data_IF_259936726407
#
_entry.id   IF_259936726407
#
_cell.length_a   1.000
_cell.length_b   1.000
_cell.length_c   1.000
_cell.angle_alpha   90.00
_cell.angle_beta   90.00
_cell.angle_gamma   90.00
#
_symmetry.space_group_name_H-M   'P 1'
#
loop_
_entity.id
_entity.type
_entity.pdbx_description
1 polymer ?
#
# COMPACT_ATOMS: atom_id res chain seq x y z
N UNK A 1 3.45 -21.04 2.29
CA UNK A 1 2.27 -21.55 1.34
C UNK A 1 1.92 -22.57 1.87
N UNK A 2 2.45 -23.59 1.38
CA UNK A 2 2.25 -25.03 1.53
C UNK A 2 2.17 -25.68 2.92
N UNK A 3 2.91 -24.80 3.70
CA UNK A 3 2.92 -25.60 5.51
C UNK A 3 1.79 -24.76 5.70
N UNK A 4 0.99 -23.52 5.26
CA UNK A 4 -0.02 -22.99 6.16
C UNK A 4 -1.36 -23.65 5.23
N UNK A 5 -1.11 -24.29 4.07
CA UNK A 5 -2.43 -24.73 3.72
C UNK A 5 -2.41 -26.03 4.27
N UNK A 6 -1.73 -26.72 4.87
CA UNK A 6 -1.49 -28.37 5.20
C UNK A 6 -2.52 -28.17 6.58
N UNK A 7 -1.87 -26.68 7.49
CA UNK A 7 -2.39 -26.46 9.02
C UNK A 7 -3.94 -25.83 8.47
N UNK A 8 -3.90 -25.42 7.45
CA UNK A 8 -5.64 -24.92 7.74
C UNK A 8 -6.40 -25.34 6.18
N UNK A 9 -6.31 -26.87 6.40
CA UNK A 9 -6.98 -27.08 4.31
C UNK A 9 -8.49 -26.38 4.76
N UNK A 10 -9.22 -26.39 5.45
CA UNK A 10 -10.32 -25.66 5.13
C UNK A 10 -10.54 -24.04 4.81
N UNK A 11 -9.64 -23.25 4.44
CA UNK A 11 -9.43 -21.86 4.39
C UNK A 11 -8.22 -21.46 3.14
N UNK A 12 -8.91 -20.80 1.94
CA UNK A 12 -7.92 -20.30 1.07
C UNK A 12 -6.56 -19.46 1.77
N UNK A 13 -5.60 -19.75 1.45
CA UNK A 13 -4.45 -18.81 1.89
C UNK A 13 -3.77 -18.09 0.28
N UNK A 14 -4.37 -16.83 0.98
CA UNK A 14 -4.43 -15.75 0.00
C UNK A 14 -2.90 -14.85 0.29
N UNK A 15 -2.17 -14.25 -0.60
CA UNK A 15 -0.78 -13.42 -0.67
C UNK A 15 -1.07 -12.51 -0.65
N UNK A 16 -0.97 -11.55 -0.31
CA UNK A 16 -0.59 -9.79 -0.29
C UNK A 16 0.54 -9.25 -0.14
N UNK A 17 0.60 -7.97 -0.05
CA UNK A 17 1.68 -6.99 0.27
C UNK A 17 1.19 -5.45 0.99
N UNK A 18 2.34 -4.91 1.81
CA UNK A 18 1.89 -3.97 2.59
C UNK A 18 3.29 -3.05 1.95
N UNK A 19 3.19 -2.19 1.89
CA UNK A 19 3.80 -0.91 1.89
C UNK A 19 3.18 0.92 2.46
N UNK A 20 4.17 2.19 2.96
CA UNK A 20 3.66 3.31 3.11
C UNK A 20 4.16 4.02 2.07
N UNK A 21 3.48 5.10 1.60
CA UNK A 21 3.74 6.11 0.81
C UNK A 21 3.69 7.51 1.63
N UNK A 22 4.94 8.44 2.04
CA UNK A 22 4.54 9.67 2.62
C UNK A 22 4.37 10.52 1.84
N UNK A 23 3.29 11.40 1.70
CA UNK A 23 3.22 12.47 1.17
C UNK A 23 3.18 14.05 1.83
N UNK A 24 3.24 14.99 1.32
CA UNK A 24 3.36 16.06 1.64
C UNK A 24 2.78 17.35 1.15
N UNK A 25 2.66 18.54 1.53
CA UNK A 25 2.87 19.56 0.91
C UNK A 25 3.71 20.23 -0.43
N UNK A 26 5.00 19.64 -0.24
CA UNK A 26 5.77 19.57 -1.18
C UNK A 26 5.26 18.90 -2.36
N UNK A 27 5.28 19.95 -3.70
CA UNK A 27 4.75 18.97 -4.98
C UNK A 27 5.67 17.59 -5.53
N UNK A 28 4.71 17.38 -6.11
CA UNK A 28 5.25 16.18 -6.70
C UNK A 28 5.56 16.63 -8.35
N UNK A 29 7.01 17.22 -8.63
CA UNK A 29 7.29 17.68 -9.97
C UNK A 29 7.20 16.34 -11.11
N UNK A 30 6.81 16.51 -12.29
CA UNK A 30 6.53 15.40 -12.85
C UNK A 30 6.78 16.66 -14.63
N UNK A 31 8.17 15.89 -15.43
CA UNK A 31 8.03 16.67 -16.59
C UNK A 31 6.25 16.91 -17.44
N UNK A 32 6.31 18.35 -18.23
CA UNK A 32 5.46 18.88 -18.97
C UNK A 32 5.88 19.45 -20.51
N UNK A 33 5.64 19.24 -21.18
CA UNK A 33 5.42 19.67 -22.40
C UNK A 33 5.20 21.58 -21.77
N UNK A 34 6.34 22.43 -22.51
CA UNK A 34 6.03 23.89 -22.63
C UNK A 34 6.48 24.17 -24.07
N UNK A 35 6.27 25.18 -24.48
CA UNK A 35 6.59 26.06 -25.53
C UNK A 35 8.68 26.08 -25.70
N UNK A 36 9.23 26.17 -26.68
CA UNK A 36 10.79 26.21 -26.46
C UNK A 36 11.10 27.47 -26.27
N UNK A 37 12.27 27.14 -25.14
CA UNK A 37 12.47 28.74 -24.35
C UNK A 37 11.36 28.99 -23.09
N UNK A 38 10.30 28.47 -23.03
CA UNK A 38 9.65 28.84 -21.99
C UNK A 38 9.87 27.86 -20.79
N UNK A 39 10.31 27.96 -19.62
CA UNK A 39 9.99 27.80 -18.15
C UNK A 39 8.76 27.31 -17.61
N UNK A 40 7.64 26.39 -17.05
CA UNK A 40 7.09 25.96 -16.52
C UNK A 40 7.48 26.34 -15.21
N UNK A 41 6.58 27.03 -14.68
CA UNK A 41 6.47 27.61 -13.37
C UNK A 41 5.60 26.86 -12.48
N UNK A 42 5.95 26.29 -11.31
CA UNK A 42 5.36 25.35 -10.47
C UNK A 42 5.48 26.54 -8.75
N UNK A 43 4.39 26.18 -8.28
CA UNK A 43 4.40 26.84 -6.72
C UNK A 43 4.89 25.51 -6.24
N UNK A 44 5.28 26.30 -5.20
CA UNK A 44 6.14 25.59 -4.06
C UNK A 44 5.45 25.88 -2.83
N UNK A 45 5.26 24.78 -1.76
CA UNK A 45 5.25 24.74 -0.60
C UNK A 45 6.30 24.25 0.53
N UNK A 46 6.49 24.98 1.84
CA UNK A 46 7.36 25.05 2.64
C UNK A 46 7.21 24.67 3.70
N UNK A 47 5.90 24.36 3.76
CA UNK A 47 5.26 23.58 5.24
C UNK A 47 5.56 21.93 5.29
N UNK A 48 6.15 21.58 6.42
CA UNK A 48 6.88 20.24 6.79
C UNK A 48 5.42 19.45 7.15
N UNK A 49 4.27 19.26 6.76
CA UNK A 49 2.86 18.74 7.03
C UNK A 49 2.87 17.32 6.22
N UNK A 50 2.50 16.17 6.51
CA UNK A 50 2.90 14.90 6.17
C UNK A 50 1.29 13.79 6.50
N UNK A 51 1.24 13.36 5.10
CA UNK A 51 -0.14 12.60 4.88
C UNK A 51 1.01 11.25 4.50
N UNK A 52 0.28 9.76 5.24
CA UNK A 52 0.96 9.02 5.14
C UNK A 52 0.16 7.93 4.30
N UNK A 53 -0.21 7.43 3.39
CA UNK A 53 -1.13 6.60 2.83
C UNK A 53 -0.50 4.71 2.71
N UNK A 54 -1.03 4.19 3.93
CA UNK A 54 -0.74 2.73 3.80
C UNK A 54 -1.58 2.01 2.84
N UNK A 55 -0.80 1.34 2.28
CA UNK A 55 -1.75 0.26 1.36
C UNK A 55 -1.27 -1.36 1.84
N UNK A 56 -2.58 -1.96 1.39
CA UNK A 56 -2.86 -3.39 1.69
C UNK A 56 -2.82 -3.96 -0.07
N UNK A 57 -1.99 -4.80 -0.61
CA UNK A 57 -2.84 -5.07 -2.02
C UNK A 57 -2.52 -6.66 -2.55
N UNK A 58 -3.86 -7.48 -2.90
CA UNK A 58 -3.51 -8.54 -3.69
C UNK A 58 -3.42 -8.65 -5.05
N UNK A 59 -1.71 -8.72 -5.27
CA UNK A 59 -1.55 -8.56 -6.27
C UNK A 59 -1.91 -9.42 -7.36
N UNK A 60 -2.57 -10.60 -7.56
CA UNK A 60 -3.43 -11.96 -8.09
C UNK A 60 -4.45 -11.40 -8.33
N UNK A 61 -5.50 -10.63 -7.82
CA UNK A 61 -6.50 -10.35 -8.11
C UNK A 61 -7.15 -8.54 -8.00
N UNK A 62 -6.34 -8.20 -8.16
CA UNK A 62 -5.98 -6.50 -8.22
C UNK A 62 -6.71 -6.05 -6.87
N UNK A 63 -6.98 -6.33 -5.32
CA UNK A 63 -7.73 -5.99 -4.31
C UNK A 63 -6.92 -5.32 -3.92
N UNK A 64 -7.09 -3.67 -3.22
CA UNK A 64 -6.61 -3.26 -2.15
C UNK A 64 -7.14 -2.50 -1.10
N UNK A 65 -6.63 -2.40 0.17
CA UNK A 65 -7.42 -1.75 0.83
C UNK A 65 -6.25 -0.71 1.75
N UNK A 66 -7.13 0.89 1.96
CA UNK A 66 -6.13 1.56 2.17
C UNK A 66 -6.39 2.64 3.14
N UNK A 67 -5.72 2.88 4.19
CA UNK A 67 -5.63 3.75 5.15
C UNK A 67 -4.63 4.77 5.07
N UNK A 68 -4.90 5.75 5.63
CA UNK A 68 -4.90 7.59 5.91
C UNK A 68 -4.62 7.51 6.85
N UNK A 69 -3.26 8.21 7.42
CA UNK A 69 -3.23 8.80 8.50
C UNK A 69 -1.85 10.39 8.93
N UNK A 70 -1.92 10.91 9.57
CA UNK A 70 -1.04 11.90 9.69
C UNK A 70 0.11 11.83 10.72
N UNK A 71 0.40 10.20 10.60
CA UNK A 71 1.46 9.81 11.48
C UNK A 71 1.80 8.03 11.46
N UNK A 72 3.05 7.93 11.75
CA UNK A 72 2.84 6.16 11.68
C UNK A 72 4.15 5.87 12.64
N UNK A 73 3.80 4.58 13.56
CA UNK A 73 4.65 3.76 14.86
C UNK A 73 4.15 2.46 14.44
N UNK A 74 4.98 1.76 15.27
CA UNK A 74 4.65 0.41 15.31
C UNK A 74 3.37 0.12 16.14
N UNK A 75 2.73 0.44 17.14
CA UNK A 75 1.38 0.28 17.82
C UNK A 75 0.49 0.85 16.70
N UNK A 76 0.27 2.17 16.21
CA UNK A 76 -0.34 2.16 15.17
C UNK A 76 -0.55 1.37 13.89
N UNK A 77 0.58 0.80 13.40
CA UNK A 77 0.78 -0.28 12.55
C UNK A 77 0.16 -1.71 12.76
N UNK A 78 0.10 -1.90 14.10
CA UNK A 78 -0.20 -2.74 14.78
C UNK A 78 -1.89 -3.19 14.95
N UNK A 79 -2.02 -1.71 15.26
CA UNK A 79 -4.00 -1.69 15.06
C UNK A 79 -4.36 -1.48 13.69
N UNK A 80 -3.65 -1.33 12.73
CA UNK A 80 -3.88 -1.62 11.23
C UNK A 80 -3.81 -2.71 10.67
N UNK A 81 -2.91 -3.83 11.37
CA UNK A 81 -3.14 -4.60 11.21
C UNK A 81 -4.26 -5.49 11.98
N UNK A 82 -4.64 -4.83 12.90
CA UNK A 82 -5.96 -5.21 12.86
C UNK A 82 -6.96 -4.99 12.13
N UNK A 83 -7.52 -3.48 11.74
CA UNK A 83 -8.58 -3.15 11.38
C UNK A 83 -8.35 -4.36 10.09
N UNK A 84 -7.59 -4.60 9.29
CA UNK A 84 -7.27 -5.16 8.20
C UNK A 84 -7.78 -6.34 8.29
N UNK A 85 -7.17 -7.07 9.22
CA UNK A 85 -7.71 -8.51 9.53
C UNK A 85 -9.14 -8.62 9.71
N UNK A 86 -9.65 -8.30 9.67
CA UNK A 86 -11.18 -7.89 10.73
C UNK A 86 -11.77 -7.66 9.25
N UNK A 87 -11.51 -6.42 8.60
CA UNK A 87 -12.06 -6.18 7.41
C UNK A 87 -12.06 -7.20 6.38
N UNK A 88 -10.49 -8.20 6.06
CA UNK A 88 -10.70 -9.01 5.28
C UNK A 88 -10.96 -10.62 5.42
N UNK A 89 -12.09 -10.54 6.83
CA UNK A 89 -12.00 -11.51 7.39
C UNK A 89 -10.59 -12.52 8.01
N UNK A 90 -9.60 -12.34 7.88
CA UNK A 90 -8.00 -13.15 8.18
C UNK A 90 -8.89 -13.54 9.50
N UNK A 91 -8.12 -15.03 9.32
CA UNK A 91 -8.48 -15.65 10.77
C UNK A 91 -9.67 -16.46 11.00
N UNK A 92 -10.84 -16.24 10.52
CA UNK A 92 -12.16 -16.36 10.20
C UNK A 92 -12.47 -17.29 8.45
N UNK A 93 -11.97 -16.44 7.70
CA UNK A 93 -12.82 -16.54 6.63
C UNK A 93 -11.71 -17.25 5.39
N UNK A 94 -9.81 -16.91 5.93
CA UNK A 94 -9.05 -16.87 4.95
C UNK A 94 -7.92 -16.66 5.83
N UNK A 95 -6.46 -17.35 5.13
CA UNK A 95 -5.46 -16.94 6.10
C UNK A 95 -4.25 -15.71 4.94
N UNK A 96 -3.51 -15.29 5.42
CA UNK A 96 -2.85 -13.99 4.71
C UNK A 96 -1.78 -13.98 4.82
N UNK A 97 -1.06 -14.34 3.93
CA UNK A 97 0.66 -14.49 4.41
C UNK A 97 0.84 -13.19 3.64
N UNK A 98 1.57 -11.92 4.42
CA UNK A 98 1.54 -10.92 3.97
C UNK A 98 2.91 -10.32 4.00
N UNK A 99 3.86 -9.82 2.65
CA UNK A 99 4.95 -9.52 2.50
C UNK A 99 5.00 -7.84 2.72
N UNK A 100 5.76 -7.77 3.66
CA UNK A 100 6.31 -6.48 4.02
C UNK A 100 7.33 -6.03 4.12
N UNK A 101 8.19 -4.49 4.13
CA UNK A 101 9.27 -4.57 3.77
C UNK A 101 10.21 -4.88 5.39
N UNK A 102 11.49 -4.32 6.00
CA UNK A 102 11.99 -4.13 7.32
C UNK A 102 11.35 -2.55 7.57
N UNK A 103 10.94 -1.80 7.44
CA UNK A 103 10.92 -0.85 8.18
C UNK A 103 10.75 -0.76 9.89
N UNK A 104 11.12 0.22 10.14
CA UNK A 104 11.45 0.10 12.31
C UNK A 104 9.79 -0.06 12.67
N UNK A 105 8.79 0.42 12.20
CA UNK A 105 7.35 0.32 12.80
C UNK A 105 7.05 -1.72 12.13
N UNK A 106 7.32 -2.23 11.55
CA UNK A 106 7.29 -3.56 11.16
C UNK A 106 8.03 -4.17 11.89
N UNK A 107 9.46 -3.87 12.42
CA UNK A 107 10.08 -5.35 12.96
C UNK A 107 9.36 -5.89 13.67
N UNK A 108 9.77 -7.65 13.97
CA UNK A 108 8.93 -8.28 14.61
C UNK A 108 8.85 -8.50 16.39
N UNK A 109 9.86 -7.94 16.44
CA UNK A 109 10.13 -7.35 18.07
C UNK A 109 8.95 -6.91 18.73
N UNK A 110 7.64 -7.55 19.64
CA UNK A 110 7.04 -7.02 19.83
C UNK A 110 6.43 -6.51 19.08
N UNK A 111 5.72 -6.63 17.97
CA UNK A 111 4.81 -6.34 16.83
C UNK A 111 3.45 -8.03 17.43
N UNK A 112 2.47 -6.95 17.89
CA UNK A 112 0.91 -8.09 17.97
C UNK A 112 0.67 -8.05 16.42
N UNK A 113 0.65 -9.47 16.34
CA UNK A 113 0.08 -10.08 14.35
C UNK A 113 -1.33 -10.50 14.57
N UNK A 114 -2.26 -10.07 14.24
CA UNK A 114 -3.51 -10.66 14.65
C UNK A 114 -3.76 -12.27 14.16
N UNK A 115 -4.74 -12.84 14.49
CA UNK A 115 -4.89 -14.56 14.02
C UNK A 115 -5.21 -13.91 12.61
N UNK A 116 -4.84 -15.33 11.97
CA UNK A 116 -4.49 -15.45 10.80
C UNK A 116 -3.75 -14.73 9.45
N UNK A 117 -2.98 -13.79 9.99
CA UNK A 117 -2.18 -13.07 9.12
C UNK A 117 -0.96 -13.86 9.64
N UNK A 118 0.24 -14.13 8.21
CA UNK A 118 1.53 -14.51 8.40
C UNK A 118 2.17 -13.63 7.71
N UNK A 119 3.36 -13.08 8.63
CA UNK A 119 4.13 -11.91 8.03
C UNK A 119 5.18 -12.54 7.48
N UNK A 120 5.96 -11.89 6.28
CA UNK A 120 6.77 -12.82 5.56
C UNK A 120 7.73 -11.03 5.08
N UNK A 121 8.76 -10.94 5.89
CA UNK A 121 10.02 -10.00 5.79
C UNK A 121 10.70 -10.43 3.82
N UNK A 122 10.55 -9.34 2.77
CA UNK A 122 11.55 -9.28 2.21
C UNK A 122 12.87 -8.90 2.47
N UNK A 123 14.15 -9.33 1.80
CA UNK A 123 15.59 -8.82 1.93
C UNK A 123 14.96 -7.52 1.96
N UNK A 124 16.05 -6.63 2.81
CA UNK A 124 16.52 -5.39 2.74
C UNK A 124 17.07 -4.37 1.50
N UNK A 125 16.63 -3.90 1.46
CA UNK A 125 17.16 -2.89 -0.37
C UNK A 125 16.63 -3.24 -1.80
N UNK A 126 15.25 -4.34 -1.45
CA UNK A 126 14.58 -4.85 -2.76
C UNK A 126 13.20 -4.21 -3.26
N UNK A 127 13.32 -2.86 -3.44
CA UNK A 127 11.77 -2.66 -3.67
C UNK A 127 11.36 -2.92 -4.83
N UNK A 128 12.43 -3.61 -5.70
CA UNK A 128 11.75 -4.39 -7.07
C UNK A 128 11.19 -5.62 -6.39
N UNK A 129 10.44 -6.15 -5.20
CA UNK A 129 10.11 -7.22 -4.87
C UNK A 129 8.78 -6.91 -4.23
N UNK A 130 8.83 -5.53 -3.93
CA UNK A 130 7.68 -5.09 -3.08
C UNK A 130 6.36 -4.40 -4.45
N UNK A 131 5.37 -5.54 -4.38
CA UNK A 131 4.50 -5.15 -5.41
C UNK A 131 3.07 -3.77 -4.79
N UNK A 132 3.22 -3.68 -3.64
CA UNK A 132 2.78 -2.31 -3.41
C UNK A 132 3.25 -0.76 -3.54
N UNK A 133 4.77 -0.89 -3.85
CA UNK A 133 5.16 0.82 -4.52
C UNK A 133 4.75 0.72 -5.72
N UNK A 134 4.48 -0.63 -6.44
CA UNK A 134 3.55 -0.24 -7.98
C UNK A 134 2.34 0.64 -8.04
N UNK A 135 1.65 0.93 -6.59
CA UNK A 135 0.78 1.63 -6.63
C UNK A 135 0.60 3.27 -6.38
N UNK A 136 2.24 3.28 -5.83
CA UNK A 136 2.48 4.98 -5.32
C UNK A 136 2.35 5.72 -6.87
N UNK A 137 2.86 5.16 -8.29
CA UNK A 137 2.95 6.38 -9.57
C UNK A 137 1.13 6.74 -9.91
N UNK A 138 0.34 5.39 -9.25
CA UNK A 138 -1.13 5.92 -9.56
C UNK A 138 -2.01 6.80 -8.58
N UNK A 139 -1.50 6.37 -6.76
CA UNK A 139 -1.74 7.58 -6.37
C UNK A 139 -0.93 8.94 -6.23
N UNK A 140 0.18 9.22 -6.59
CA UNK A 140 0.75 10.27 -7.07
C UNK A 140 -0.22 11.32 -8.34
N UNK A 141 -0.36 10.28 -9.29
CA UNK A 141 -1.20 11.15 -10.70
C UNK A 141 -1.65 12.22 -10.97
N UNK A 142 -3.20 12.13 -9.46
CA UNK A 142 -4.08 13.40 -9.64
C UNK A 142 -2.85 14.64 -8.63
N UNK A 143 -2.17 14.57 -7.76
CA UNK A 143 -0.83 15.13 -7.31
C UNK A 143 0.06 15.92 -7.89
N UNK A 144 0.36 15.70 -9.16
CA UNK A 144 1.79 15.18 -9.80
C UNK A 144 1.34 17.59 -10.53
N UNK A 145 2.08 17.95 -10.28
CA UNK A 145 2.46 19.40 -10.31
C UNK A 145 1.34 21.00 -9.80
N UNK A 146 0.66 20.10 -8.97
CA UNK A 146 -0.53 20.59 -7.85
C UNK A 146 0.33 21.12 -6.94
N UNK A 147 -0.36 22.43 -6.61
CA UNK A 147 -0.42 22.85 -5.24
C UNK A 147 -1.63 22.41 -4.17
N UNK A 148 -1.11 22.44 -3.34
CA UNK A 148 -2.22 22.22 -2.46
C UNK A 148 -1.82 23.59 -0.88
N UNK A 149 -3.02 24.18 -0.63
CA UNK A 149 -2.92 25.30 0.63
C UNK A 149 -2.72 24.51 2.41
N UNK A 150 -3.58 23.28 2.16
CA UNK A 150 -3.43 22.46 3.17
C UNK A 150 -3.14 21.13 2.83
N UNK A 151 -3.16 20.24 4.15
CA UNK A 151 -3.22 18.74 4.19
C UNK A 151 -3.94 18.34 3.88
N UNK A 152 -5.39 18.55 4.60
CA UNK A 152 -6.40 18.52 4.53
C UNK A 152 -7.38 18.22 2.65
N UNK A 153 -6.56 19.09 2.02
CA UNK A 153 -6.76 19.12 1.04
C UNK A 153 -6.44 18.37 0.12
N UNK A 154 -4.81 17.91 0.45
CA UNK A 154 -4.35 16.90 -0.28
C UNK A 154 -4.99 15.50 -0.03
N UNK A 155 -5.34 15.78 1.30
CA UNK A 155 -5.47 14.19 1.73
C UNK A 155 -7.12 13.96 1.22
N UNK A 156 -8.13 14.78 1.00
CA UNK A 156 -9.31 14.94 0.43
C UNK A 156 -8.62 14.31 -1.51
N UNK A 157 -7.88 14.86 -2.13
CA UNK A 157 -7.65 13.87 -3.24
C UNK A 157 -7.06 12.64 -3.42
N UNK A 158 -6.24 12.58 -2.30
CA UNK A 158 -5.76 11.22 -1.66
C UNK A 158 -6.79 10.19 -1.45
N UNK A 159 -7.41 10.65 -0.82
CA UNK A 159 -8.87 9.53 -0.01
C UNK A 159 -9.52 9.08 -1.67
N UNK A 160 -10.09 10.26 -2.55
CA UNK A 160 -10.80 10.09 -3.54
C UNK A 160 -10.00 9.34 -4.57
N UNK A 161 -8.68 9.74 -4.97
CA UNK A 161 -7.75 8.68 -5.80
C UNK A 161 -7.77 6.72 -5.15
N UNK A 162 -7.77 7.04 -3.72
CA UNK A 162 -7.88 5.56 -3.04
C UNK A 162 -8.90 4.95 -3.77
N UNK A 163 -10.22 5.27 -3.52
CA UNK A 163 -11.41 5.06 -4.17
C UNK A 163 -11.63 4.37 -5.23
N UNK A 164 -11.02 5.59 -5.84
CA UNK A 164 -11.43 5.34 -7.29
C UNK A 164 -10.45 3.68 -8.26
N UNK A 165 -9.39 3.61 -7.47
CA UNK A 165 -8.14 2.66 -7.22
C UNK A 165 -8.69 1.28 -6.90
N UNK A 166 -9.73 1.27 -6.04
CA UNK A 166 -10.53 0.65 -5.72
C UNK A 166 -11.32 -0.04 -6.79
N UNK A 167 -11.84 0.56 -7.18
CA UNK A 167 -13.27 -0.10 -8.52
C UNK A 167 -12.02 -0.29 -10.11
N UNK A 168 -10.66 -0.09 -10.02
CA UNK A 168 -9.95 -1.16 -10.72
C UNK A 168 -9.22 -1.71 -10.79
N UNK A 169 -9.95 -3.17 -10.53
CA UNK A 169 -8.68 -4.23 -9.49
C UNK A 169 -7.94 -4.43 -11.57
N UNK A 170 -8.42 -4.80 -12.54
CA UNK A 170 -7.80 -4.41 -13.66
C UNK A 170 -6.56 -4.28 -13.78
N UNK A 171 -6.48 -2.15 -13.30
CA UNK A 171 -5.21 -1.60 -13.22
C UNK A 171 -4.26 -1.93 -12.28
N UNK A 172 -5.13 -2.27 -11.27
CA UNK A 172 -4.22 -2.69 -9.92
C UNK A 172 -3.16 -3.99 -10.52
N UNK A 173 -4.22 -5.54 -10.89
CA UNK A 173 -3.11 -6.11 -11.35
C UNK A 173 -2.09 -6.15 -11.76
N UNK A 174 -2.51 -5.40 -13.19
CA UNK A 174 -1.72 -5.11 -14.17
C UNK A 174 -0.24 -4.11 -13.61
N UNK A 175 -0.41 -3.25 -12.74
CA UNK A 175 0.45 -2.83 -12.13
C UNK A 175 1.66 -3.56 -11.10
N UNK A 176 0.81 -4.48 -10.07
CA UNK A 176 1.25 -5.20 -9.26
C UNK A 176 1.43 -6.48 -9.41
N UNK A 177 1.07 -7.04 -10.19
CA UNK A 177 0.84 -8.79 -10.84
C UNK A 177 2.38 -9.02 -11.07
N UNK A 178 3.15 -9.18 -10.39
CA UNK A 178 4.62 -9.99 -10.94
C UNK A 178 4.20 -11.30 -11.46
N UNK A 179 5.00 -11.65 -12.48
CA UNK A 179 4.57 -12.97 -13.23
C UNK A 179 5.16 -14.49 -12.07
N UNK A 180 6.15 -13.96 -11.16
CA UNK A 180 6.73 -14.82 -10.08
C UNK A 180 5.57 -14.50 -8.70
N UNK A 181 4.79 -13.71 -9.04
CA UNK A 181 4.33 -13.65 -7.44
C UNK A 181 3.15 -14.90 -6.86
N UNK A 182 2.75 -15.34 -6.15
CA UNK A 182 2.77 -16.38 -5.81
C UNK A 182 0.77 -16.60 -6.03
N UNK A 183 0.40 -17.61 -6.62
CA UNK A 183 -1.13 -17.44 -6.60
C UNK A 183 -1.63 -18.28 -4.89
N UNK A 184 -3.05 -17.26 -4.55
CA UNK A 184 -3.83 -18.44 -3.94
C UNK A 184 -3.89 -19.40 -4.26
N UNK A 185 -4.10 -20.35 -2.76
CA UNK A 185 -4.12 -21.45 -2.81
C UNK A 185 -5.68 -21.99 -2.06
N UNK A 186 -6.19 -22.42 -2.83
CA UNK A 186 -7.83 -22.34 -2.88
C UNK A 186 -7.72 -23.76 -1.31
N UNK A 187 -9.22 -23.95 -1.04
CA UNK A 187 -9.04 -24.95 0.20
C UNK A 187 -9.22 -26.11 -0.31
N UNK A 188 -8.72 -27.28 0.39
CA UNK A 188 -8.89 -28.71 -0.32
C UNK A 188 -10.40 -29.15 -0.28
#
# INVERSE_FOLDING_TARGET
MAEEAEKHPDKPIEVWATDEHRLGLKPIHRRVWAPIGERPLALGHHRYEWLYVTAFVAPSRGETVWYLSNGLDKPFFAKLLEVFARETGAGRDRIIVLQLDNAGWHTPENLPVPDGIRLVYQPARTPELQPAEHLWPLVDQPLANKYFDTIDDLETVVAQRCCDLNFDRNLIAQHTGFHWWPKSVAPT
#
